data_IF_477299149337
#
_entry.id   IF_477299149337
#
_cell.length_a   1.000
_cell.length_b   1.000
_cell.length_c   1.000
_cell.angle_alpha   90.00
_cell.angle_beta   90.00
_cell.angle_gamma   90.00
#
_symmetry.space_group_name_H-M   'P 1'
#
loop_
_entity.id
_entity.type
_entity.pdbx_description
1 polymer ?
#
# COMPACT_ATOMS: atom_id res chain seq x y z
N UNK A 1 -4.66 7.19 -25.26
CA UNK A 1 -3.08 7.13 -24.59
C UNK A 1 -2.25 6.19 -23.86
N UNK A 2 -1.33 5.73 -23.83
CA UNK A 2 -0.71 4.54 -23.24
C UNK A 2 0.09 4.70 -22.28
N UNK A 3 0.02 4.46 -20.83
CA UNK A 3 0.51 4.65 -19.77
C UNK A 3 1.42 3.31 -18.94
N UNK A 4 2.85 3.62 -18.73
CA UNK A 4 3.43 2.60 -18.32
C UNK A 4 3.65 3.20 -16.58
N UNK A 5 3.09 2.45 -15.75
CA UNK A 5 3.13 2.42 -14.37
C UNK A 5 4.11 1.47 -14.03
N UNK A 6 5.28 1.92 -13.36
CA UNK A 6 6.22 1.33 -12.48
C UNK A 6 6.03 1.35 -11.03
N UNK A 7 6.06 0.35 -10.35
CA UNK A 7 6.80 0.30 -8.76
C UNK A 7 8.13 -0.41 -8.93
N UNK A 8 9.16 0.47 -8.30
CA UNK A 8 10.40 -0.23 -8.18
C UNK A 8 11.03 -0.32 -6.64
N UNK A 9 10.65 -1.64 -6.22
CA UNK A 9 11.54 -1.73 -4.68
C UNK A 9 12.83 -1.97 -5.44
N UNK A 10 13.53 -2.62 -3.61
CA UNK A 10 15.27 -2.34 -3.76
C UNK A 10 15.70 -3.57 -4.55
N UNK A 11 14.82 -4.76 -4.69
CA UNK A 11 15.64 -6.30 -5.66
C UNK A 11 14.00 -6.70 -6.27
N UNK A 12 13.64 -5.40 -6.73
CA UNK A 12 12.15 -5.71 -7.55
C UNK A 12 11.32 -4.81 -8.56
N UNK A 13 11.07 -5.06 -9.94
CA UNK A 13 10.24 -3.97 -10.61
C UNK A 13 9.10 -4.68 -11.23
N UNK A 14 8.11 -4.04 -10.30
CA UNK A 14 6.66 -4.03 -11.09
C UNK A 14 6.34 -3.34 -11.73
N UNK A 15 5.44 -3.67 -13.54
CA UNK A 15 5.15 -2.82 -14.38
C UNK A 15 3.61 -2.98 -14.52
N UNK A 16 2.82 -2.22 -15.14
CA UNK A 16 1.48 -2.28 -15.92
C UNK A 16 1.65 -1.44 -16.49
N UNK A 17 1.13 -1.89 -18.16
CA UNK A 17 1.09 -1.06 -19.17
C UNK A 17 -0.53 -0.79 -19.49
N UNK A 18 -1.19 0.19 -19.62
CA UNK A 18 -2.50 0.82 -19.49
C UNK A 18 -3.04 1.71 -20.58
N UNK A 19 -4.23 1.10 -21.32
CA UNK A 19 -4.58 1.90 -22.03
C UNK A 19 -5.65 2.72 -21.28
N UNK A 20 -5.53 4.26 -21.41
CA UNK A 20 -6.32 5.09 -20.74
C UNK A 20 -7.50 5.69 -21.79
N UNK A 21 -7.76 4.92 -22.57
CA UNK A 21 -8.98 5.05 -22.98
C UNK A 21 -10.16 4.39 -22.56
N UNK A 22 -9.80 3.25 -22.14
CA UNK A 22 -10.95 1.82 -21.40
C UNK A 22 -10.35 1.43 -20.42
N UNK A 23 -9.06 2.21 -19.42
CA UNK A 23 -8.68 2.03 -18.73
C UNK A 23 -8.30 0.28 -18.55
N UNK A 24 -7.96 -0.63 -19.48
CA UNK A 24 -7.43 -1.75 -19.86
C UNK A 24 -5.89 -1.77 -19.79
N UNK A 25 -5.72 -3.45 -18.79
CA UNK A 25 -4.25 -3.64 -18.67
C UNK A 25 -3.72 -4.30 -19.75
N UNK A 26 -2.71 -3.68 -21.39
CA UNK A 26 -2.44 -4.37 -22.24
C UNK A 26 -1.27 -5.21 -21.94
N UNK A 27 -0.53 -5.05 -20.61
CA UNK A 27 0.06 -6.15 -20.00
C UNK A 27 0.59 -5.54 -18.66
N UNK A 28 1.20 -6.88 -17.91
CA UNK A 28 1.66 -6.12 -16.60
C UNK A 28 2.97 -7.52 -17.08
N UNK A 29 3.81 -7.17 -16.08
CA UNK A 29 4.64 -8.03 -15.20
C UNK A 29 5.65 -7.66 -14.08
N UNK A 30 6.77 -8.58 -13.98
CA UNK A 30 7.43 -8.29 -12.45
C UNK A 30 8.56 -9.01 -13.11
N UNK A 31 10.05 -8.01 -12.71
CA UNK A 31 11.30 -8.37 -12.75
C UNK A 31 11.89 -8.51 -10.96
N UNK A 32 12.03 -9.88 -10.64
CA UNK A 32 12.17 -10.32 -9.47
C UNK A 32 14.12 -10.38 -8.91
N UNK A 33 14.18 -10.44 -7.95
CA UNK A 33 15.92 -10.80 -8.01
C UNK A 33 16.88 -10.11 -7.84
N UNK A 34 16.75 -8.80 -8.42
CA UNK A 34 17.72 -7.62 -8.85
C UNK A 34 18.75 -7.64 -7.77
N UNK A 35 19.90 -7.83 -8.43
CA UNK A 35 21.24 -7.78 -7.56
C UNK A 35 21.64 -9.51 -7.22
N UNK A 36 21.06 -10.35 -7.58
CA UNK A 36 21.37 -11.61 -7.09
C UNK A 36 21.05 -12.61 -8.14
N UNK A 37 19.87 -12.99 -8.91
CA UNK A 37 20.39 -14.00 -9.88
C UNK A 37 18.84 -13.64 -11.22
N UNK A 38 18.05 -13.16 -10.73
CA UNK A 38 17.20 -12.55 -11.34
C UNK A 38 16.02 -13.63 -11.95
N UNK A 39 14.78 -13.01 -12.24
CA UNK A 39 13.73 -13.62 -12.72
C UNK A 39 12.90 -12.46 -13.20
N UNK A 40 12.35 -12.60 -14.66
CA UNK A 40 11.38 -11.80 -15.11
C UNK A 40 9.93 -12.85 -15.30
N UNK A 41 8.94 -12.57 -14.95
CA UNK A 41 7.67 -12.79 -15.71
C UNK A 41 6.56 -11.90 -16.24
N UNK A 42 5.86 -11.69 -17.00
CA UNK A 42 5.15 -10.98 -18.27
C UNK A 42 3.82 -11.73 -18.35
N UNK A 43 2.96 -11.23 -18.77
CA UNK A 43 1.70 -11.58 -18.94
C UNK A 43 0.53 -9.98 -19.71
N UNK A 44 0.54 -10.74 -20.88
CA UNK A 44 -0.35 -9.46 -21.30
C UNK A 44 -2.09 -9.60 -21.43
N UNK A 45 -2.88 -8.61 -21.74
CA UNK A 45 -4.15 -8.62 -21.71
C UNK A 45 -4.71 -9.70 -22.43
N UNK A 46 -4.38 -10.70 -23.76
CA UNK A 46 -5.12 -11.19 -24.04
C UNK A 46 -4.53 -13.05 -23.85
N UNK A 47 -3.84 -12.72 -22.85
CA UNK A 47 -3.59 -14.13 -21.93
C UNK A 47 -2.35 -14.74 -22.21
N UNK A 48 -1.32 -14.28 -22.88
CA UNK A 48 -0.15 -14.45 -23.20
C UNK A 48 0.97 -14.21 -22.27
N UNK A 49 2.00 -15.61 -21.92
CA UNK A 49 2.85 -14.98 -21.00
C UNK A 49 4.27 -15.72 -20.65
N UNK A 50 5.18 -15.40 -20.19
CA UNK A 50 6.56 -15.89 -20.00
C UNK A 50 7.05 -15.92 -18.88
N UNK A 51 7.69 -16.56 -18.67
CA UNK A 51 8.48 -16.86 -17.37
C UNK A 51 9.98 -17.37 -17.73
N UNK A 52 10.69 -16.71 -17.34
CA UNK A 52 12.56 -16.78 -17.59
C UNK A 52 13.12 -15.85 -16.00
N UNK A 53 14.24 -17.34 -16.08
CA UNK A 53 15.44 -16.79 -15.29
C UNK A 53 16.40 -16.09 -15.72
N UNK A 54 16.82 -14.32 -15.84
CA UNK A 54 17.46 -13.27 -16.40
C UNK A 54 18.53 -13.16 -15.23
N UNK A 55 19.55 -12.26 -15.98
CA UNK A 55 20.54 -11.78 -15.13
C UNK A 55 20.44 -10.27 -14.90
N UNK A 56 19.99 -9.89 -13.95
CA UNK A 56 19.33 -8.09 -13.08
C UNK A 56 20.65 -7.24 -12.50
N UNK A 57 22.11 -7.75 -12.70
CA UNK A 57 22.57 -7.07 -12.20
C UNK A 57 22.09 -5.60 -11.56
N UNK A 58 21.90 -4.96 -11.89
CA UNK A 58 20.72 -3.15 -11.26
C UNK A 58 19.71 -3.34 -11.87
N UNK A 59 18.64 -2.27 -11.84
CA UNK A 59 17.44 -1.82 -12.20
C UNK A 59 17.81 -1.67 -13.67
N UNK A 60 18.88 -1.07 -13.99
CA UNK A 60 18.99 -0.96 -15.33
C UNK A 60 18.51 -2.05 -16.53
N UNK A 61 19.51 -3.18 -15.94
CA UNK A 61 19.00 -4.45 -16.95
C UNK A 61 17.65 -5.14 -16.36
N UNK A 62 16.95 -4.97 -15.84
CA UNK A 62 15.45 -5.10 -15.57
C UNK A 62 14.90 -4.27 -16.10
N UNK A 63 15.11 -2.91 -16.52
CA UNK A 63 14.34 -2.44 -17.10
C UNK A 63 14.46 -2.14 -18.77
N UNK A 64 15.57 -2.98 -19.06
CA UNK A 64 16.02 -3.41 -20.16
C UNK A 64 15.51 -4.36 -21.08
N UNK A 65 15.17 -5.50 -20.04
CA UNK A 65 14.32 -6.57 -19.88
C UNK A 65 12.40 -6.24 -19.92
N UNK A 66 11.95 -4.95 -19.00
CA UNK A 66 11.31 -4.57 -19.48
C UNK A 66 10.76 -4.35 -20.58
N UNK A 67 11.41 -3.77 -21.64
CA UNK A 67 10.91 -3.03 -22.76
C UNK A 67 11.48 -4.12 -23.83
N UNK A 68 12.29 -5.20 -23.67
CA UNK A 68 12.43 -6.34 -24.40
C UNK A 68 11.17 -6.99 -24.72
N UNK A 69 10.71 -7.67 -23.53
CA UNK A 69 9.08 -8.03 -23.02
C UNK A 69 7.95 -7.50 -23.89
N UNK A 70 7.92 -6.02 -23.72
CA UNK A 70 6.79 -5.47 -24.43
C UNK A 70 7.00 -4.78 -25.79
N UNK A 71 7.88 -5.05 -26.55
CA UNK A 71 8.51 -4.88 -28.03
C UNK A 71 9.18 -6.17 -28.70
N UNK A 72 9.45 -7.19 -28.02
CA UNK A 72 9.72 -8.43 -28.67
C UNK A 72 9.18 -9.42 -27.58
N UNK A 73 9.49 -10.65 -29.13
CA UNK A 73 9.28 -12.17 -28.80
C UNK A 73 7.59 -12.38 -28.50
N UNK A 74 7.38 -13.21 -27.76
CA UNK A 74 5.69 -13.92 -27.13
C UNK A 74 4.81 -12.61 -26.61
N UNK A 75 5.41 -12.11 -25.59
CA UNK A 75 4.72 -10.82 -24.84
C UNK A 75 4.28 -10.07 -25.81
N UNK A 76 5.20 -9.55 -27.14
CA UNK A 76 5.13 -8.24 -27.67
C UNK A 76 4.04 -7.65 -27.74
N UNK A 77 3.38 -6.32 -27.26
CA UNK A 77 1.80 -5.78 -27.22
C UNK A 77 2.30 -4.11 -28.03
N UNK A 78 3.88 -3.91 -28.19
CA UNK A 78 4.14 -2.53 -28.37
C UNK A 78 5.47 -2.70 -29.89
N UNK A 79 4.96 -1.74 -30.49
CA UNK A 79 5.76 -1.61 -31.40
C UNK A 79 6.99 -1.32 -31.07
N UNK A 80 7.21 -0.22 -30.62
CA UNK A 80 8.15 0.94 -30.00
C UNK A 80 7.94 1.21 -28.78
N UNK A 81 8.62 1.48 -27.85
CA UNK A 81 8.52 2.30 -26.64
C UNK A 81 8.49 3.72 -26.92
N UNK A 82 8.34 4.34 -28.21
CA UNK A 82 7.46 5.70 -28.52
C UNK A 82 6.12 5.84 -28.38
N UNK A 83 5.41 4.55 -28.49
CA UNK A 83 3.95 4.10 -28.28
C UNK A 83 3.22 5.09 -26.30
N UNK A 84 4.56 4.45 -25.75
CA UNK A 84 3.92 4.91 -24.15
C UNK A 84 4.35 6.82 -24.42
N UNK A 85 2.91 7.27 -24.45
CA UNK A 85 2.39 8.50 -23.96
C UNK A 85 2.84 9.13 -22.71
N UNK A 86 3.44 8.48 -21.39
CA UNK A 86 3.82 8.42 -20.07
C UNK A 86 4.21 7.53 -19.27
N UNK A 87 4.97 7.63 -18.39
CA UNK A 87 5.26 6.83 -17.39
C UNK A 87 4.92 7.40 -15.81
N UNK A 88 4.13 6.79 -15.07
CA UNK A 88 3.84 6.97 -13.62
C UNK A 88 4.51 5.88 -12.43
N UNK A 89 5.32 6.32 -11.88
CA UNK A 89 6.16 5.95 -10.93
C UNK A 89 5.60 5.72 -9.01
N UNK A 90 5.66 5.02 -8.64
CA UNK A 90 5.36 4.90 -6.95
C UNK A 90 6.46 4.92 -6.30
N UNK A 91 6.15 5.95 -5.70
CA UNK A 91 7.49 6.19 -4.42
C UNK A 91 6.87 5.96 -3.07
N UNK A 92 7.56 5.31 -2.32
CA UNK A 92 6.77 5.07 -0.67
C UNK A 92 6.61 6.53 0.18
N UNK A 93 7.91 6.95 0.18
CA UNK A 93 8.11 8.46 1.36
C UNK A 93 8.24 9.66 -0.02
N UNK A 94 7.47 10.70 0.59
CA UNK A 94 7.60 12.24 0.18
C UNK A 94 7.41 12.72 0.87
N UNK A 95 7.55 12.51 2.63
CA UNK A 95 7.66 13.56 3.54
C UNK A 95 6.99 14.59 3.83
N UNK A 96 7.30 16.07 3.95
CA UNK A 96 6.95 17.23 4.37
C UNK A 96 6.46 17.92 2.87
N UNK A 97 7.92 17.13 1.99
CA UNK A 97 7.91 18.01 0.62
C UNK A 97 6.97 18.00 -0.50
N UNK A 98 6.92 16.60 -0.64
CA UNK A 98 6.03 15.75 -1.79
C UNK A 98 4.54 15.60 -1.28
N UNK A 99 3.84 17.01 -1.17
CA UNK A 99 2.79 16.67 -1.01
C UNK A 99 1.40 16.26 -2.18
N UNK A 100 2.12 16.80 -3.51
CA UNK A 100 0.87 15.88 -4.68
C UNK A 100 1.83 15.13 -5.78
N UNK A 101 1.26 14.81 -6.83
CA UNK A 101 1.92 14.14 -7.92
C UNK A 101 2.72 15.38 -8.44
N UNK A 102 4.03 14.83 -9.26
CA UNK A 102 4.83 15.93 -9.56
C UNK A 102 5.67 15.33 -10.95
N UNK A 103 5.94 15.84 -12.18
CA UNK A 103 6.79 15.60 -12.56
C UNK A 103 8.18 15.08 -12.36
N UNK A 104 9.13 14.41 -12.60
CA UNK A 104 10.08 13.83 -12.73
C UNK A 104 11.10 14.36 -12.94
N UNK A 105 11.81 15.25 -12.64
CA UNK A 105 13.49 16.01 -12.72
C UNK A 105 14.64 15.41 -12.38
N UNK A 106 15.86 15.77 -13.15
CA UNK A 106 16.80 16.03 -11.44
C UNK A 106 16.88 16.24 -10.07
N UNK A 107 16.61 16.99 -10.41
CA UNK A 107 16.14 17.92 -8.65
C UNK A 107 15.04 16.90 -8.10
N UNK A 108 13.93 16.44 -8.88
CA UNK A 108 13.10 15.83 -7.87
C UNK A 108 13.71 14.31 -7.89
N UNK A 109 14.73 13.72 -8.24
CA UNK A 109 15.30 12.19 -8.52
C UNK A 109 16.15 12.83 -6.83
N UNK A 110 16.79 13.93 -6.79
CA UNK A 110 18.01 14.21 -5.82
C UNK A 110 17.27 14.13 -4.72
N UNK A 111 16.05 15.38 -4.42
CA UNK A 111 15.28 15.02 -3.49
C UNK A 111 14.80 13.50 -3.15
N UNK A 112 13.84 12.97 -3.78
CA UNK A 112 13.62 11.60 -3.37
C UNK A 112 14.68 11.00 -2.94
N UNK A 113 16.30 11.10 -3.42
CA UNK A 113 17.10 9.94 -2.70
C UNK A 113 17.38 10.89 -1.05
N UNK A 114 17.51 12.13 -1.61
CA UNK A 114 17.58 12.50 0.18
C UNK A 114 16.80 11.97 1.03
N UNK A 115 15.78 11.91 0.97
CA UNK A 115 14.90 11.38 1.81
C UNK A 115 14.93 9.79 2.20
N UNK A 116 16.60 9.44 1.80
CA UNK A 116 16.23 7.70 2.06
C UNK A 116 16.89 7.68 3.48
N UNK A 117 17.21 8.90 4.32
CA UNK A 117 17.34 9.17 5.44
C UNK A 117 16.07 8.54 6.34
N UNK A 118 14.77 9.12 6.00
CA UNK A 118 13.88 8.50 6.59
C UNK A 118 13.19 7.26 6.32
N UNK A 119 13.90 6.41 4.74
CA UNK A 119 13.36 5.94 3.82
C UNK A 119 14.22 4.81 3.34
N UNK A 120 15.11 4.44 4.31
CA UNK A 120 16.17 3.68 3.60
C UNK A 120 16.33 2.52 2.84
N UNK A 121 15.77 1.85 2.95
CA UNK A 121 15.27 0.73 2.01
C UNK A 121 13.91 0.85 1.07
N UNK A 122 14.10 2.22 0.72
CA UNK A 122 12.70 2.19 -0.05
C UNK A 122 13.52 3.53 -0.68
N UNK A 123 13.35 4.76 -0.56
CA UNK A 123 13.83 5.66 -1.71
C UNK A 123 15.20 5.64 -1.81
N UNK A 124 16.00 4.96 -2.14
CA UNK A 124 17.24 5.33 -2.87
C UNK A 124 16.99 4.19 -3.58
N UNK A 125 16.33 3.07 -3.39
CA UNK A 125 16.21 1.90 -4.70
C UNK A 125 15.16 3.15 -5.84
N UNK A 126 14.24 3.68 -5.10
CA UNK A 126 13.31 4.80 -6.08
C UNK A 126 14.54 5.50 -6.90
N UNK A 127 15.11 6.11 -5.99
CA UNK A 127 16.33 7.20 -7.02
C UNK A 127 16.68 6.20 -7.94
N UNK A 128 17.46 4.83 -7.62
CA UNK A 128 18.02 4.71 -8.94
C UNK A 128 16.94 4.22 -10.08
N UNK A 129 16.30 3.66 -9.40
CA UNK A 129 14.96 3.48 -10.79
C UNK A 129 14.68 4.06 -11.82
N UNK A 130 14.15 5.25 -11.02
CA UNK A 130 14.16 6.97 -12.00
C UNK A 130 14.87 6.74 -12.54
N UNK A 131 16.47 7.20 -12.11
CA UNK A 131 17.20 7.17 -12.82
C UNK A 131 17.40 6.04 -14.23
N UNK A 132 17.30 4.70 -14.08
CA UNK A 132 17.52 3.68 -14.60
C UNK A 132 16.87 3.66 -16.40
N UNK A 133 15.05 3.97 -15.56
CA UNK A 133 13.95 3.84 -16.37
C UNK A 133 14.21 5.41 -17.18
N UNK A 134 15.11 6.99 -16.93
CA UNK A 134 15.00 7.66 -17.61
C UNK A 134 16.29 7.46 -18.67
N UNK A 135 16.88 6.52 -18.48
CA UNK A 135 18.41 5.77 -19.49
C UNK A 135 17.67 5.59 -20.28
N UNK A 136 16.44 4.10 -20.16
CA UNK A 136 16.13 3.21 -21.11
C UNK A 136 15.00 3.83 -21.80
N UNK A 137 13.89 4.94 -21.53
CA UNK A 137 12.88 5.59 -21.61
C UNK A 137 13.11 6.98 -22.87
N UNK A 138 11.97 6.36 -24.37
CA UNK A 138 12.46 7.48 -25.29
C UNK A 138 12.75 9.21 -24.73
N UNK A 139 13.78 10.04 -24.78
CA UNK A 139 13.76 11.08 -24.19
C UNK A 139 12.95 12.12 -25.21
N UNK A 140 11.84 12.67 -23.74
CA UNK A 140 10.89 13.53 -23.78
C UNK A 140 9.57 12.65 -23.00
N UNK A 141 9.76 11.63 -23.26
CA UNK A 141 8.38 10.93 -22.94
C UNK A 141 8.58 11.35 -21.28
N UNK A 142 7.13 12.46 -20.93
CA UNK A 142 7.10 12.81 -19.63
C UNK A 142 6.60 11.62 -18.33
N UNK A 143 7.38 11.34 -16.97
CA UNK A 143 7.67 11.04 -16.65
C UNK A 143 7.15 11.38 -14.68
N UNK A 144 6.04 10.85 -13.99
CA UNK A 144 5.21 10.98 -12.70
C UNK A 144 5.98 10.22 -11.69
N UNK A 145 5.65 10.94 -10.71
CA UNK A 145 6.07 10.68 -8.95
C UNK A 145 4.36 10.39 -8.95
N UNK A 146 4.30 9.78 -7.94
CA UNK A 146 2.74 9.41 -7.16
C UNK A 146 3.30 9.07 -5.65
N UNK A 147 3.21 9.85 -4.74
CA UNK A 147 3.78 8.99 -2.83
C UNK A 147 2.82 8.43 -2.50
N UNK A 148 2.96 7.61 -1.71
CA UNK A 148 2.07 7.18 -0.66
C UNK A 148 1.86 7.63 0.45
N UNK A 149 2.59 8.43 0.72
CA UNK A 149 2.64 9.48 1.79
C UNK A 149 1.88 10.87 1.86
N UNK A 150 1.55 11.08 0.18
CA UNK A 150 1.09 12.05 -0.20
C UNK A 150 -0.80 12.43 0.28
N UNK A 151 -1.36 11.51 -0.07
CA UNK A 151 -3.08 11.52 0.20
C UNK A 151 -2.67 11.62 2.20
N UNK A 152 -1.90 11.42 2.96
CA UNK A 152 -1.81 11.75 4.05
C UNK A 152 -1.26 13.06 4.56
N UNK A 153 -1.01 13.77 3.17
CA UNK A 153 -0.70 14.94 3.64
C UNK A 153 -1.65 16.37 4.74
N UNK A 154 -2.68 16.04 4.78
CA UNK A 154 -3.94 16.49 4.83
C UNK A 154 -4.04 16.17 6.48
N UNK A 155 -3.74 15.47 7.32
CA UNK A 155 -3.94 15.12 8.30
C UNK A 155 -3.28 16.33 9.26
N UNK A 156 -4.45 16.83 10.14
CA UNK A 156 -3.68 18.07 11.34
C UNK A 156 -3.06 17.51 12.10
N UNK A 157 -2.63 18.98 12.51
CA UNK A 157 -1.03 18.25 13.57
C UNK A 157 -1.52 17.69 14.67
N UNK A 158 -2.47 17.67 15.15
CA UNK A 158 -2.91 16.88 16.25
C UNK A 158 -3.20 15.50 16.10
N UNK A 159 -3.00 14.89 14.88
CA UNK A 159 -2.82 13.54 14.33
C UNK A 159 -1.31 12.82 13.82
N UNK A 160 -0.95 14.05 13.14
CA UNK A 160 0.74 14.07 13.21
C UNK A 160 1.92 13.90 14.06
N UNK A 161 1.33 14.65 15.07
CA UNK A 161 2.34 15.13 15.92
C UNK A 161 2.83 13.37 17.40
N UNK A 162 3.96 13.18 17.23
CA UNK A 162 3.95 12.52 18.80
C UNK A 162 4.23 12.81 20.16
N UNK A 163 4.05 12.53 20.99
CA UNK A 163 4.11 13.47 22.45
C UNK A 163 5.79 13.35 22.96
N UNK A 164 6.85 14.00 21.89
CA UNK A 164 8.18 13.64 22.34
C UNK A 164 8.24 15.40 22.06
N UNK A 165 9.53 15.90 22.76
CA UNK A 165 10.17 17.07 22.61
C UNK A 165 9.68 17.63 20.80
N UNK A 166 9.43 18.92 20.95
CA UNK A 166 8.85 19.50 20.04
C UNK A 166 9.92 19.49 18.71
N UNK A 167 11.22 19.51 19.19
CA UNK A 167 12.34 19.41 18.21
C UNK A 167 12.44 18.14 17.61
N UNK A 168 11.92 17.48 18.18
CA UNK A 168 11.70 16.08 17.29
C UNK A 168 11.27 15.89 15.95
N UNK A 169 10.49 16.89 15.93
CA UNK A 169 9.42 17.35 14.68
C UNK A 169 10.24 18.23 13.86
N UNK A 170 11.00 19.21 14.37
CA UNK A 170 11.41 20.48 14.24
C UNK A 170 12.82 20.49 12.95
N UNK A 171 13.67 19.45 13.85
CA UNK A 171 14.67 19.60 13.34
C UNK A 171 14.88 18.23 12.70
N UNK A 172 14.41 16.95 13.50
CA UNK A 172 14.95 15.59 13.24
C UNK A 172 13.25 14.84 11.96
N UNK A 173 12.43 16.11 11.83
CA UNK A 173 11.11 15.58 11.12
C UNK A 173 10.30 13.95 11.38
N UNK A 174 10.69 14.36 12.89
CA UNK A 174 10.24 12.78 13.70
C UNK A 174 8.30 13.25 13.45
N UNK A 175 7.23 12.63 13.08
CA UNK A 175 5.79 12.82 12.66
C UNK A 175 5.48 11.65 12.26
N UNK A 176 3.97 11.55 11.89
CA UNK A 176 3.51 10.62 11.99
C UNK A 176 3.09 10.99 9.91
N UNK A 177 3.65 9.94 8.53
CA UNK A 177 3.42 10.47 7.42
C UNK A 177 2.13 9.55 6.73
N UNK A 178 1.90 8.18 7.50
CA UNK A 178 1.24 7.31 6.74
C UNK A 178 1.58 6.80 5.82
N UNK A 179 0.94 5.75 5.18
CA UNK A 179 1.58 4.60 3.89
C UNK A 179 0.20 4.06 3.38
N UNK A 180 0.50 3.50 2.18
CA UNK A 180 -0.85 2.81 1.47
C UNK A 180 -1.67 4.49 1.26
N UNK A 181 -1.40 5.22 0.99
CA UNK A 181 -2.08 6.52 0.43
C UNK A 181 -2.94 6.29 -1.10
N UNK A 182 -2.26 5.85 -1.66
CA UNK A 182 -3.07 5.76 -2.84
C UNK A 182 -3.81 4.88 -3.17
N UNK A 183 -3.77 3.54 -2.24
CA UNK A 183 -4.65 2.86 -2.27
C UNK A 183 -5.75 3.32 -1.37
N UNK A 184 -6.07 4.15 -0.21
CA UNK A 184 -6.94 4.59 0.36
C UNK A 184 -7.66 5.75 -0.46
N UNK A 185 -7.21 6.23 -1.07
CA UNK A 185 -7.42 7.40 -2.39
C UNK A 185 -8.11 6.57 -3.14
N UNK A 186 -7.88 6.04 -3.94
CA UNK A 186 -8.48 4.70 -4.86
C UNK A 186 -9.60 4.10 -4.57
N UNK A 187 -9.90 3.09 -3.37
CA UNK A 187 -11.34 2.77 -2.62
C UNK A 187 -11.85 3.75 -2.12
N UNK A 188 -11.36 4.99 -1.30
CA UNK A 188 -12.28 5.63 -0.85
C UNK A 188 -13.15 7.05 -2.11
N UNK A 189 -12.77 6.57 -3.53
CA UNK A 189 -13.43 7.42 -4.32
C UNK A 189 -14.23 6.17 -4.56
N UNK A 190 -13.85 5.22 -5.02
CA UNK A 190 -14.71 4.26 -5.70
C UNK A 190 -15.75 3.87 -4.92
N UNK A 191 -16.08 3.72 -3.74
CA UNK A 191 -16.80 4.31 -2.56
C UNK A 191 -17.95 5.37 -2.80
N UNK A 192 -17.04 6.46 -3.51
CA UNK A 192 -18.11 7.39 -3.46
C UNK A 192 -19.01 7.33 -4.65
N UNK A 193 -18.47 6.43 -5.38
CA UNK A 193 -18.67 6.28 -7.11
C UNK A 193 -20.00 5.82 -6.40
N UNK A 194 -19.92 4.41 -6.01
CA UNK A 194 -20.92 3.11 -5.86
C UNK A 194 -22.01 3.95 -4.95
N UNK A 195 -22.03 4.44 -3.88
CA UNK A 195 -22.77 5.01 -3.28
C UNK A 195 -23.24 6.12 -4.00
N UNK A 196 -22.93 6.91 -4.81
CA UNK A 196 -23.93 8.10 -5.83
C UNK A 196 -24.09 9.02 -4.85
N UNK A 197 -22.51 9.54 -4.08
CA UNK A 197 -22.66 10.59 -3.01
C UNK A 197 -21.13 11.22 -3.62
N UNK A 198 -21.37 12.58 -3.28
CA UNK A 198 -19.76 13.48 -3.29
C UNK A 198 -19.43 13.09 -2.22
N UNK A 199 -17.68 12.66 -2.42
CA UNK A 199 -16.93 12.33 -1.65
C UNK A 199 -16.40 13.45 -0.04
N UNK A 200 -17.00 14.32 0.03
CA UNK A 200 -17.14 15.42 0.45
C UNK A 200 -17.94 15.55 1.72
N UNK A 201 -18.63 14.58 1.41
CA UNK A 201 -19.91 14.57 2.19
C UNK A 201 -19.91 13.14 3.13
N UNK A 202 -18.83 12.03 2.70
CA UNK A 202 -18.95 11.08 3.18
C UNK A 202 -17.59 10.85 4.57
N UNK A 203 -17.88 10.42 5.39
CA UNK A 203 -16.68 10.11 6.70
C UNK A 203 -16.62 8.14 6.46
N UNK A 204 -15.49 8.13 6.12
CA UNK A 204 -14.90 6.75 5.63
C UNK A 204 -13.81 6.39 6.74
N UNK A 205 -14.02 5.09 7.13
CA UNK A 205 -12.91 4.18 7.44
C UNK A 205 -12.68 3.24 6.49
N UNK A 206 -11.09 3.71 6.29
CA UNK A 206 -10.61 2.40 4.75
C UNK A 206 -9.58 1.56 5.77
N UNK A 207 -10.10 0.03 5.70
CA UNK A 207 -8.71 -0.54 6.00
C UNK A 207 -8.36 -1.69 5.17
N UNK A 208 -7.06 -1.14 4.52
CA UNK A 208 -6.18 -1.69 3.86
C UNK A 208 -5.45 -3.03 4.44
N UNK A 209 -5.98 -4.32 4.39
CA UNK A 209 -5.40 -5.20 5.23
C UNK A 209 -4.69 -6.08 4.29
N UNK A 210 -3.12 -6.34 4.36
CA UNK A 210 -2.22 -7.49 3.61
C UNK A 210 -1.45 -7.96 4.51
N UNK A 211 0.29 -8.30 3.82
CA UNK A 211 0.93 -8.41 4.83
C UNK A 211 1.56 -7.01 5.31
N UNK A 212 1.56 -6.05 4.98
CA UNK A 212 1.38 -4.83 5.29
C UNK A 212 -0.15 -4.57 5.27
N UNK A 213 -0.44 -3.58 6.56
CA UNK A 213 -1.62 -3.32 7.28
C UNK A 213 -2.15 -2.05 7.57
N UNK A 214 -2.84 -1.19 6.75
CA UNK A 214 -3.22 -0.03 7.14
C UNK A 214 -4.41 0.50 7.40
N UNK A 215 -5.04 1.11 8.16
CA UNK A 215 -6.55 1.60 8.73
C UNK A 215 -6.45 3.43 8.81
N UNK A 216 -7.14 3.83 7.57
CA UNK A 216 -7.17 5.33 7.37
C UNK A 216 -8.56 5.97 7.82
N UNK A 217 -8.82 6.82 8.52
CA UNK A 217 -9.99 8.02 8.39
C UNK A 217 -9.68 8.71 7.47
N UNK A 218 -10.78 8.92 6.50
CA UNK A 218 -11.34 9.80 5.98
C UNK A 218 -12.60 10.41 5.94
N UNK A 219 -12.16 11.73 5.53
CA UNK A 219 -13.43 12.71 5.77
C UNK A 219 -13.46 13.72 5.15
N UNK A 220 -14.85 13.49 4.03
CA UNK A 220 -14.60 14.46 3.29
C UNK A 220 -13.42 14.29 2.28
N UNK A 221 -13.11 13.34 1.57
CA UNK A 221 -12.12 12.79 0.67
C UNK A 221 -10.99 13.27 1.20
N UNK A 222 -10.49 13.63 2.63
CA UNK A 222 -9.13 13.70 3.13
C UNK A 222 -8.47 12.90 4.08
N UNK A 223 -7.36 12.21 3.52
CA UNK A 223 -6.99 11.35 5.27
C UNK A 223 -7.01 12.65 6.38
N UNK A 224 -7.42 12.21 7.65
CA UNK A 224 -7.52 13.15 9.02
C UNK A 224 -6.50 12.30 9.41
N UNK A 225 -6.79 10.84 9.83
CA UNK A 225 -5.67 10.52 10.82
C UNK A 225 -5.31 8.76 10.05
N UNK A 226 -4.23 8.36 10.19
CA UNK A 226 -4.27 6.99 9.76
C UNK A 226 -2.91 6.04 10.68
N UNK A 227 -3.14 4.64 10.78
CA UNK A 227 -2.70 3.54 11.78
C UNK A 227 -1.53 3.76 11.95
N UNK A 228 -0.46 4.18 10.62
CA UNK A 228 0.72 4.04 10.04
C UNK A 228 1.55 4.81 10.35
N UNK A 229 2.78 5.17 10.99
CA UNK A 229 3.34 5.78 11.42
C UNK A 229 4.30 6.93 10.74
N UNK A 230 5.95 6.99 11.56
CA UNK A 230 6.77 7.50 11.18
C UNK A 230 6.91 6.66 10.00
N UNK A 231 7.56 5.26 10.20
CA UNK A 231 7.39 4.48 9.23
C UNK A 231 6.18 3.38 8.94
N UNK A 232 6.17 2.53 8.03
CA UNK A 232 5.10 1.33 7.91
C UNK A 232 5.35 0.28 9.26
N UNK A 233 5.97 0.22 10.15
CA UNK A 233 5.96 -0.19 11.09
C UNK A 233 4.69 -0.39 12.07
N UNK A 234 4.18 0.88 12.47
CA UNK A 234 3.26 1.44 13.45
C UNK A 234 2.26 1.15 12.83
N UNK A 235 1.20 1.08 13.85
CA UNK A 235 0.07 0.63 13.91
C UNK A 235 -0.76 -0.99 13.90
N UNK A 236 -1.45 -1.60 13.41
CA UNK A 236 -1.66 -3.01 13.37
C UNK A 236 -0.66 -3.70 13.56
N UNK A 237 -0.77 -4.92 14.42
CA UNK A 237 -0.39 -6.33 13.73
C UNK A 237 -0.24 -6.64 12.08
N UNK A 238 1.05 -7.16 11.60
CA UNK A 238 1.16 -7.22 9.98
C UNK A 238 2.14 -8.92 10.18
N UNK A 239 2.38 -9.50 9.00
CA UNK A 239 2.62 -10.40 8.52
C UNK A 239 4.09 -10.41 9.14
N UNK A 240 4.86 -9.84 9.26
CA UNK A 240 6.46 -10.14 10.18
C UNK A 240 6.27 -8.69 11.26
N UNK A 241 5.87 -7.54 11.15
CA UNK A 241 5.83 -6.49 11.40
C UNK A 241 5.44 -6.34 12.82
N UNK A 242 5.86 -6.30 13.81
CA UNK A 242 4.86 -6.41 15.36
C UNK A 242 3.62 -5.35 15.24
N UNK A 243 3.79 -4.01 14.76
CA UNK A 243 2.35 -2.94 14.98
C UNK A 243 3.13 -1.81 16.23
N UNK A 244 2.20 -1.23 16.81
CA UNK A 244 2.26 -0.26 17.82
C UNK A 244 2.90 -1.30 19.06
N UNK A 245 3.82 -0.90 19.79
CA UNK A 245 4.25 -1.06 20.74
C UNK A 245 4.82 0.01 21.92
N UNK A 246 4.26 -1.09 23.35
CA UNK A 246 5.54 0.14 24.30
C UNK A 246 6.67 0.49 24.28
N UNK A 247 7.28 1.36 23.81
CA UNK A 247 8.68 1.90 23.74
C UNK A 247 9.65 1.09 24.98
N UNK A 248 8.91 1.28 26.22
CA UNK A 248 9.74 0.47 27.28
C UNK A 248 9.45 -1.27 26.81
N UNK A 249 8.93 -1.56 26.12
CA UNK A 249 8.92 -3.21 26.05
C UNK A 249 9.74 -3.28 24.97
N UNK A 250 10.38 -2.29 24.34
CA UNK A 250 11.03 -2.38 22.84
C UNK A 250 12.54 -2.79 23.73
N UNK A 251 12.83 -1.77 24.63
CA UNK A 251 14.01 -0.71 25.13
C UNK A 251 14.57 -2.06 26.27
N UNK A 252 13.28 -2.86 26.70
CA UNK A 252 13.39 -4.30 27.50
C UNK A 252 13.80 -5.30 26.64
N UNK A 253 13.10 -5.88 25.66
CA UNK A 253 13.68 -6.60 25.13
C UNK A 253 15.09 -6.72 25.01
N UNK A 254 15.48 -5.59 23.66
CA UNK A 254 16.60 -4.98 23.04
C UNK A 254 17.61 -5.18 24.38
N UNK A 255 17.58 -5.19 25.45
CA UNK A 255 18.44 -4.94 26.78
C UNK A 255 18.64 -6.86 27.08
N UNK A 256 17.60 -7.21 26.96
CA UNK A 256 17.71 -8.94 27.31
C UNK A 256 18.15 -9.57 26.71
N UNK A 257 17.73 -9.36 25.52
CA UNK A 257 18.42 -10.20 23.88
C UNK A 257 19.90 -9.70 23.69
N UNK A 258 20.38 -8.67 24.17
CA UNK A 258 21.52 -8.04 23.87
C UNK A 258 22.01 -7.64 22.40
N UNK A 259 20.57 -7.26 21.87
CA UNK A 259 20.35 -6.51 20.46
C UNK A 259 20.90 -5.34 20.36
N UNK A 260 21.43 -4.87 19.64
CA UNK A 260 21.94 -3.49 19.24
C UNK A 260 20.61 -2.85 18.53
N UNK A 261 20.44 -1.34 18.58
CA UNK A 261 19.05 -0.85 17.91
C UNK A 261 18.64 -1.06 16.60
N UNK A 262 19.74 -1.48 15.41
CA UNK A 262 19.26 -2.20 14.40
C UNK A 262 18.78 -3.48 13.88
N UNK A 263 19.70 -4.46 15.22
CA UNK A 263 18.89 -5.42 15.52
C UNK A 263 17.80 -5.77 15.63
N UNK A 264 17.49 -4.63 16.94
CA UNK A 264 16.06 -4.78 17.12
C UNK A 264 14.89 -4.13 16.01
N UNK A 265 15.42 -3.03 15.42
CA UNK A 265 14.71 -2.61 14.71
C UNK A 265 14.20 -4.03 13.31
N UNK A 266 15.38 -4.68 12.87
CA UNK A 266 15.24 -5.79 12.04
C UNK A 266 14.01 -6.63 13.09
N UNK A 267 14.32 -6.80 14.04
CA UNK A 267 13.36 -8.11 15.16
C UNK A 267 12.10 -7.24 14.79
N UNK A 268 11.79 -5.97 14.79
CA UNK A 268 10.44 -5.76 15.04
C UNK A 268 10.00 -6.00 13.68
N UNK A 269 10.78 -5.69 12.25
CA UNK A 269 9.76 -5.79 11.01
C UNK A 269 10.11 -6.88 10.57
N UNK A 270 10.73 -7.84 10.92
CA UNK A 270 10.94 -9.34 10.20
C UNK A 270 10.65 -10.43 10.72
N UNK A 271 10.69 -10.37 12.31
CA UNK A 271 10.96 -11.57 13.05
C UNK A 271 9.24 -11.40 14.07
N UNK A 272 8.38 -10.49 14.03
CA UNK A 272 7.22 -10.31 14.36
C UNK A 272 5.88 -10.87 13.98
N UNK A 273 5.21 -10.11 14.63
CA UNK A 273 3.52 -9.90 13.63
C UNK A 273 2.94 -11.29 14.00
N UNK A 274 2.58 -11.66 12.91
CA UNK A 274 1.58 -13.13 12.45
C UNK A 274 2.63 -14.52 12.57
N UNK A 275 3.83 -13.89 11.80
CA UNK A 275 5.23 -15.04 11.86
C UNK A 275 5.31 -15.29 13.41
N UNK A 276 5.71 -14.09 13.97
CA UNK A 276 6.65 -14.20 15.41
C UNK A 276 5.94 -14.61 16.85
N UNK A 277 4.43 -14.21 16.33
CA UNK A 277 3.20 -14.56 17.54
C UNK A 277 2.96 -16.52 17.20
N UNK A 278 2.64 -16.45 15.88
CA UNK A 278 1.83 -17.57 15.50
C UNK A 278 3.30 -18.89 15.65
N UNK A 279 4.31 -18.51 14.80
CA UNK A 279 5.75 -19.61 14.73
C UNK A 279 5.50 -20.51 13.64
N UNK A 280 4.14 -20.02 12.74
CA UNK A 280 3.84 -20.69 11.58
C UNK A 280 4.26 -20.12 10.30
N UNK A 281 4.22 -18.84 10.27
CA UNK A 281 4.27 -18.22 9.03
C UNK A 281 3.50 -16.92 8.87
N UNK A 282 3.84 -16.06 8.06
CA UNK A 282 3.21 -14.81 7.45
C UNK A 282 1.83 -14.42 7.03
N UNK A 283 1.65 -15.58 6.42
CA UNK A 283 0.69 -15.51 5.54
C UNK A 283 -0.42 -15.65 6.31
N UNK A 284 -1.62 -14.86 6.06
CA UNK A 284 -3.65 -14.74 6.75
C UNK A 284 -3.84 -16.44 6.50
N UNK A 285 -3.44 -16.84 5.54
CA UNK A 285 -3.91 -17.98 5.04
C UNK A 285 -3.58 -18.82 5.89
N UNK A 286 -2.26 -19.15 6.03
CA UNK A 286 -1.67 -20.74 6.49
C UNK A 286 -1.77 -20.38 8.23
N UNK A 287 -2.56 -18.71 8.55
CA UNK A 287 -2.90 -18.74 9.98
C UNK A 287 -4.29 -18.78 10.32
N UNK A 288 -5.13 -18.57 9.16
CA UNK A 288 -6.63 -19.14 9.32
C UNK A 288 -7.02 -20.61 9.32
N UNK A 289 -5.89 -21.41 8.44
CA UNK A 289 -5.93 -22.69 8.02
C UNK A 289 -5.87 -23.38 9.54
N UNK A 290 -4.31 -22.77 10.15
CA UNK A 290 -4.02 -23.75 11.70
C UNK A 290 -4.88 -23.36 12.90
N UNK A 291 -5.52 -21.81 12.94
CA UNK A 291 -6.47 -21.55 13.29
C UNK A 291 -7.59 -22.57 13.52
N UNK A 292 -7.64 -22.84 12.33
CA UNK A 292 -9.18 -24.08 12.19
C UNK A 292 -9.57 -25.31 12.62
N UNK A 293 -8.05 -25.49 12.86
CA UNK A 293 -7.90 -26.77 13.09
C UNK A 293 -7.31 -26.91 14.86
N UNK A 294 -7.65 -25.84 15.58
CA UNK A 294 -7.30 -25.55 17.05
C UNK A 294 -6.27 -25.19 17.14
N UNK A 295 -5.35 -24.48 16.24
CA UNK A 295 -3.92 -24.16 17.06
C UNK A 295 -3.93 -23.02 17.95
N UNK A 296 -3.86 -22.93 18.85
CA UNK A 296 -3.68 -21.63 20.37
C UNK A 296 -2.66 -20.98 19.81
N UNK A 297 -1.65 -20.65 19.29
CA UNK A 297 -1.09 -19.35 18.63
C UNK A 297 -1.44 -18.55 17.71
N UNK A 298 -2.36 -19.40 16.68
CA UNK A 298 -3.04 -18.81 15.51
C UNK A 298 -3.83 -18.40 15.48
N UNK A 299 -5.22 -19.07 16.36
CA UNK A 299 -6.38 -18.33 17.07
C UNK A 299 -5.62 -17.44 17.97
N UNK A 300 -4.87 -16.81 18.68
CA UNK A 300 -4.45 -15.63 19.59
C UNK A 300 -4.12 -14.82 18.11
N UNK A 301 -3.52 -14.80 16.82
CA UNK A 301 -3.24 -13.75 16.05
C UNK A 301 -4.38 -13.19 15.09
N UNK A 302 -5.01 -14.63 15.19
CA UNK A 302 -7.17 -14.15 14.26
C UNK A 302 -7.34 -12.80 15.31
N UNK A 303 -7.09 -13.37 16.53
CA UNK A 303 -7.88 -12.12 17.76
C UNK A 303 -7.22 -10.95 17.84
N UNK A 304 -6.09 -10.92 18.19
CA UNK A 304 -5.52 -9.60 18.09
C UNK A 304 -5.75 -8.93 17.02
N UNK A 305 -5.47 -9.54 15.91
CA UNK A 305 -5.90 -8.71 14.28
C UNK A 305 -6.93 -8.25 14.51
N UNK A 306 -8.21 -8.49 14.49
CA UNK A 306 -9.66 -8.37 14.08
C UNK A 306 -9.65 -7.57 15.31
N UNK A 307 -9.41 -7.91 16.72
CA UNK A 307 -9.76 -7.02 17.64
C UNK A 307 -8.86 -5.74 17.44
N UNK A 308 -7.80 -5.36 16.73
CA UNK A 308 -6.60 -3.65 16.61
C UNK A 308 -7.76 -3.36 15.26
N UNK A 309 -8.32 -4.05 14.56
CA UNK A 309 -8.82 -3.22 13.45
C UNK A 309 -10.10 -2.41 14.40
N UNK A 310 -10.83 -3.45 15.00
CA UNK A 310 -12.23 -2.80 15.43
C UNK A 310 -12.02 -1.78 16.51
N UNK A 311 -10.87 -1.33 17.22
CA UNK A 311 -10.38 -0.47 17.83
C UNK A 311 -10.23 0.52 16.77
N UNK A 312 -9.21 0.96 15.78
CA UNK A 312 -8.82 1.69 14.88
C UNK A 312 -10.36 2.33 14.20
N UNK A 313 -11.46 1.36 13.70
CA UNK A 313 -12.37 1.57 13.65
C UNK A 313 -13.32 2.30 14.39
N UNK A 314 -13.63 2.09 15.72
CA UNK A 314 -14.48 2.88 16.60
C UNK A 314 -13.45 4.64 17.09
N UNK A 315 -12.07 4.11 17.02
CA UNK A 315 -11.26 5.76 17.63
C UNK A 315 -11.46 6.49 16.43
N UNK A 316 -11.34 6.16 15.06
CA UNK A 316 -11.47 7.24 13.96
C UNK A 316 -12.97 7.31 13.67
N UNK A 317 -14.25 6.29 14.26
CA UNK A 317 -15.68 7.21 14.00
C UNK A 317 -15.63 8.06 14.99
N UNK A 318 -15.03 8.21 16.08
CA UNK A 318 -15.20 9.07 16.95
C UNK A 318 -14.11 10.36 16.49
N UNK A 319 -12.94 10.14 16.17
CA UNK A 319 -12.46 11.15 15.53
C UNK A 319 -13.46 11.80 14.55
N UNK A 320 -14.24 11.15 13.87
CA UNK A 320 -14.53 11.89 12.74
C UNK A 320 -16.08 12.70 13.10
N UNK A 321 -16.16 12.35 14.18
CA UNK A 321 -17.52 12.61 14.86
C UNK A 321 -18.87 11.43 13.77
N UNK A 322 -18.48 10.98 13.77
CA UNK A 322 -19.41 9.85 12.83
C UNK A 322 -18.79 8.84 11.75
N UNK A 323 -19.33 8.12 11.34
CA UNK A 323 -19.25 7.35 10.33
C UNK A 323 -20.23 6.74 9.27
N UNK A 324 -20.30 6.76 7.97
CA UNK A 324 -20.60 6.53 6.42
C UNK A 324 -20.63 5.56 6.28
N UNK A 325 -19.52 4.96 6.20
CA UNK A 325 -18.52 3.70 5.70
C UNK A 325 -17.68 3.02 6.25
N UNK A 326 -17.29 1.64 6.09
CA UNK A 326 -16.11 1.13 6.31
C UNK A 326 -15.58 0.48 5.33
N UNK A 327 -14.67 0.48 4.44
CA UNK A 327 -14.06 -0.27 3.52
C UNK A 327 -13.05 -1.33 3.79
N UNK A 328 -12.85 -2.70 3.49
CA UNK A 328 -11.86 -3.29 3.56
C UNK A 328 -11.60 -3.44 2.15
N UNK A 329 -10.10 -3.72 2.26
CA UNK A 329 -9.17 -3.94 0.50
C UNK A 329 -7.76 -4.25 0.90
N UNK A 330 -7.45 -4.16 0.00
CA UNK A 330 -5.97 -4.98 -0.09
C UNK A 330 -5.88 -7.20 0.05
N UNK A 331 -5.25 -7.63 0.20
CA UNK A 331 -4.84 -8.96 -0.29
C UNK A 331 -5.91 -9.92 1.24
N UNK A 332 -5.70 -9.51 2.12
CA UNK A 332 -6.21 -9.82 3.72
C UNK A 332 -7.94 -9.47 3.53
N UNK A 333 -8.23 -8.04 3.21
CA UNK A 333 -9.34 -7.33 3.57
C UNK A 333 -9.91 -7.97 2.17
N UNK A 334 -10.09 -8.15 1.33
CA UNK A 334 -10.85 -8.55 -0.08
C UNK A 334 -11.04 -10.07 -0.02
N UNK A 335 -10.12 -11.00 0.63
CA UNK A 335 -10.57 -12.33 0.88
C UNK A 335 -10.02 -13.05 1.92
N UNK A 336 -10.62 -12.72 3.14
CA UNK A 336 -10.60 -12.97 4.21
C UNK A 336 -12.22 -12.57 5.18
N UNK A 337 -13.41 -13.39 4.14
CA UNK A 337 -14.61 -12.86 5.24
C UNK A 337 -14.36 -12.73 6.73
N UNK A 338 -13.62 -14.06 7.33
CA UNK A 338 -14.11 -14.54 8.66
C UNK A 338 -12.96 -13.19 9.10
N UNK A 339 -12.06 -12.91 8.76
CA UNK A 339 -11.46 -11.17 9.20
C UNK A 339 -12.34 -10.13 9.51
N UNK A 340 -13.16 -9.91 8.34
CA UNK A 340 -14.04 -8.87 8.22
C UNK A 340 -15.38 -9.04 9.28
N UNK A 341 -15.75 -10.60 9.18
CA UNK A 341 -17.19 -10.85 10.65
C UNK A 341 -16.32 -10.50 11.99
N UNK A 342 -15.11 -11.19 12.39
CA UNK A 342 -14.73 -10.92 13.37
C UNK A 342 -14.37 -9.33 13.99
N UNK A 343 -13.83 -8.51 12.96
CA UNK A 343 -13.11 -6.94 12.98
C UNK A 343 -14.66 -6.32 13.19
N UNK A 344 -15.72 -6.41 12.62
CA UNK A 344 -17.39 -6.04 12.54
C UNK A 344 -18.40 -6.10 13.47
N UNK A 345 -17.66 -7.38 14.40
CA UNK A 345 -18.77 -7.71 15.38
C UNK A 345 -18.79 -7.08 16.53
N UNK A 346 -20.20 -6.61 16.85
CA UNK A 346 -20.38 -6.38 18.31
C UNK A 346 -19.77 -4.65 18.22
N UNK A 347 -20.24 -4.21 16.92
CA UNK A 347 -19.65 -2.53 16.48
C UNK A 347 -21.33 -1.63 16.58
N UNK A 348 -22.67 -1.94 17.28
CA UNK A 348 -23.74 -1.99 16.86
C UNK A 348 -23.94 -0.68 17.20
N UNK A 349 -23.17 0.12 18.36
CA UNK A 349 -23.17 1.64 18.68
C UNK A 349 -22.71 2.26 17.61
N UNK A 350 -21.86 1.73 16.45
CA UNK A 350 -21.52 2.68 15.33
C UNK A 350 -22.14 1.82 14.21
N UNK A 351 -23.54 1.51 14.52
CA UNK A 351 -24.64 0.73 13.46
C UNK A 351 -23.85 0.21 12.42
N UNK A 352 -23.08 -0.45 12.74
CA UNK A 352 -22.99 -1.64 11.57
C UNK A 352 -22.83 -2.99 12.05
N UNK A 353 -23.84 -3.84 11.21
CA UNK A 353 -24.39 -5.44 10.65
C UNK A 353 -23.85 -5.46 9.73
N UNK A 354 -23.10 -6.63 9.52
CA UNK A 354 -22.71 -7.69 8.63
C UNK A 354 -23.46 -8.46 8.24
N UNK A 355 -23.70 -8.46 6.80
CA UNK A 355 -24.82 -9.85 6.23
C UNK A 355 -24.14 -11.18 5.96
N UNK A 356 -23.88 -11.84 6.60
CA UNK A 356 -23.02 -13.24 6.54
C UNK A 356 -22.97 -13.90 5.18
N UNK A 357 -24.06 -14.07 4.25
CA UNK A 357 -23.82 -14.42 3.35
C UNK A 357 -23.09 -13.30 1.97
N UNK A 358 -23.69 -12.28 1.95
CA UNK A 358 -22.82 -11.04 1.20
C UNK A 358 -21.93 -11.10 1.79
N UNK A 359 -20.81 -11.16 2.36
CA UNK A 359 -19.72 -11.57 3.08
C UNK A 359 -18.76 -12.30 2.75
N UNK A 360 -19.42 -13.63 2.36
CA UNK A 360 -18.72 -14.41 1.48
C UNK A 360 -17.78 -13.91 0.24
N UNK A 361 -18.09 -13.06 -0.10
CA UNK A 361 -17.60 -12.62 -1.21
C UNK A 361 -15.96 -12.44 -0.88
N UNK A 362 -15.12 -12.78 -2.33
CA UNK A 362 -13.84 -12.58 -2.40
C UNK A 362 -13.38 -11.73 -3.87
N UNK A 363 -12.48 -10.70 -3.25
CA UNK A 363 -12.28 -9.97 -4.58
C UNK A 363 -12.49 -9.48 -5.66
N UNK A 364 -13.66 -9.08 -5.26
CA UNK A 364 -15.20 -8.07 -5.85
C UNK A 364 -15.76 -6.93 -5.39
N UNK A 365 -16.03 -5.93 -6.03
CA UNK A 365 -16.65 -5.08 -5.16
C UNK A 365 -18.01 -5.45 -5.11
N UNK A 366 -18.48 -5.07 -3.32
CA UNK A 366 -19.66 -5.86 -3.20
C UNK A 366 -19.78 -4.68 -1.85
N UNK A 367 -20.59 -4.85 -1.32
CA UNK A 367 -21.83 -4.29 -0.14
C UNK A 367 -22.34 -5.25 0.79
N UNK A 368 -21.29 -5.58 1.79
CA UNK A 368 -21.74 -6.43 2.38
C UNK A 368 -22.46 -6.51 3.99
N UNK A 369 -22.88 -5.49 3.95
CA UNK A 369 -23.50 -4.84 5.41
C UNK A 369 -25.77 -5.43 5.18
N UNK A 370 -25.98 -5.51 6.41
CA UNK A 370 -27.31 -5.79 6.24
C UNK A 370 -28.07 -4.31 5.62
N UNK A 371 -29.58 -4.37 5.12
CA UNK A 371 -30.36 -3.48 4.69
C UNK A 371 -30.42 -2.52 6.00
N UNK A 372 -30.32 -2.88 7.30
CA UNK A 372 -30.54 -2.08 8.33
C UNK A 372 -29.27 -1.25 8.87
N UNK A 373 -28.30 -1.51 8.56
CA UNK A 373 -27.02 -1.19 8.53
C UNK A 373 -26.86 0.00 8.31
N UNK A 374 -26.77 1.04 9.08
CA UNK A 374 -26.68 2.92 9.27
C UNK A 374 -25.23 2.79 8.69
N UNK A 375 -24.12 2.13 9.24
CA UNK A 375 -23.07 2.16 8.63
C UNK A 375 -22.50 0.99 7.55
N UNK A 376 -21.92 1.37 6.11
CA UNK A 376 -22.42 0.62 5.26
C UNK A 376 -20.90 0.22 5.30
N UNK A 377 -20.90 -1.28 4.84
CA UNK A 377 -19.89 -1.89 4.84
C UNK A 377 -19.01 -2.30 3.35
N UNK A 378 -18.16 -2.55 2.68
CA UNK A 378 -17.80 -2.75 1.86
C UNK A 378 -16.31 -3.26 1.36
N UNK A 379 -16.28 -4.45 0.59
CA UNK A 379 -15.00 -5.19 -0.11
C UNK A 379 -15.17 -4.29 -1.33
N UNK A 380 -13.78 -3.54 -1.51
CA UNK A 380 -13.38 -2.57 -2.72
C UNK A 380 -11.78 -2.79 -2.81
N UNK A 381 -11.73 -3.95 -4.19
CA UNK A 381 -10.40 -4.28 -4.51
C UNK A 381 -9.85 -3.09 -4.76
N UNK A 382 -8.62 -3.05 -4.42
CA UNK A 382 -7.90 -1.59 -4.23
C UNK A 382 -7.11 -2.12 -6.25
N UNK A 383 -6.68 -0.80 -6.50
CA UNK A 383 -6.53 -0.47 -7.77
C UNK A 383 -5.12 0.54 -7.98
N UNK A 384 -4.08 0.49 -7.32
CA UNK A 384 -2.67 1.65 -7.09
C UNK A 384 -2.25 1.91 -8.72
N UNK A 385 -2.24 0.74 -9.54
CA UNK A 385 -1.52 1.60 -10.52
C UNK A 385 -2.27 1.75 -11.46
N UNK A 386 -3.54 1.65 -11.30
CA UNK A 386 -4.85 2.38 -12.20
C UNK A 386 -4.65 3.83 -11.78
N UNK A 387 -5.21 4.20 -10.39
CA UNK A 387 -4.96 5.58 -9.61
C UNK A 387 -3.94 6.44 -10.18
N UNK A 388 -2.07 5.61 -10.29
CA UNK A 388 -1.28 6.34 -10.83
C UNK A 388 -1.62 6.77 -12.22
N UNK A 389 -1.96 5.79 -13.05
CA UNK A 389 -1.75 5.91 -14.52
C UNK A 389 -3.15 6.97 -14.62
N UNK A 390 -3.70 7.39 -13.72
CA UNK A 390 -5.07 8.46 -14.00
C UNK A 390 -4.79 9.33 -13.09
N UNK A 391 -3.66 10.00 -12.30
CA UNK A 391 -2.83 10.71 -12.14
C UNK A 391 -1.49 11.40 -12.80
N UNK A 392 -1.13 10.36 -13.74
CA UNK A 392 -0.01 10.57 -14.42
C UNK A 392 -0.46 11.40 -15.83
N UNK A 393 -1.97 10.84 -16.20
CA UNK A 393 -2.82 11.34 -17.14
C UNK A 393 -3.19 12.55 -17.08
N UNK A 394 -3.63 12.93 -15.57
CA UNK A 394 -4.29 14.00 -15.43
C UNK A 394 -3.11 15.19 -15.41
N UNK A 395 -1.88 15.13 -15.01
CA UNK A 395 -1.01 15.72 -15.16
C UNK A 395 -0.07 16.47 -16.14
N UNK A 396 -0.17 15.23 -17.59
CA UNK A 396 0.80 15.25 -18.72
C UNK A 396 -0.40 15.97 -19.61
N UNK A 397 -0.97 15.99 -19.38
CA UNK A 397 -2.47 16.69 -20.29
C UNK A 397 -3.03 17.90 -19.59
N UNK A 398 -2.62 18.49 -19.14
CA UNK A 398 -2.68 20.08 -18.28
C UNK A 398 -1.70 21.32 -19.40
#
# INVERSE_FOLDING_TARGET
MIILVVNAGSSSLKYQLINMEDESVIAKGNCDRIGIDGHVSAKTGDGRHIEEDCNFPTHTEAFEKLVEVLTSGETKVIDSMSEISAVGHRIVQGAEIFKETCLVTDEVIDQIDSLAELAPVHNHPHALALRACKAVIPAGTPQVVVFDTAFHSTMPRKAYLYGLPYECYTDLHVRKYGFHGTSHRFVSGELARVMGKPIEELKIVSCHLGNGSSITAINGGKSVDTSMGFTPLDGLVMGTRCGSVDPSAVDYVEKKMGFTPDQMTEYMNKKSGFLGLSGIGSDNRDIQAAASEGNERALIVSEIFAYQIKKFIGSYAAAMNGLDAVIFTGGIGENAPEVRAAACSNLDILGIHIDAEKNLCRGILKEISTDESKTKVYVIPTNEELLIARDTLALVTK
#
